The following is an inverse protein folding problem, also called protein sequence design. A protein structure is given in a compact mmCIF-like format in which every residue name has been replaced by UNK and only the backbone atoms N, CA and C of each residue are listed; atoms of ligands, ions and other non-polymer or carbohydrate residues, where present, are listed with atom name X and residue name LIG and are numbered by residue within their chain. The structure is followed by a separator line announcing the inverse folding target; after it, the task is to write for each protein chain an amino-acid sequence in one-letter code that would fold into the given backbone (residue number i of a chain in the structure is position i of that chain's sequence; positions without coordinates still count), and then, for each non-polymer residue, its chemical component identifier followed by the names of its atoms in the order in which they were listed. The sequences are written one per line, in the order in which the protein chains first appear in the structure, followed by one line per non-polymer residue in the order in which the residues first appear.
data_IF_568597349795
#
_entry.id   IF_568597349795
#
_cell.length_a   1.000
_cell.length_b   1.000
_cell.length_c   1.000
_cell.angle_alpha   90.00
_cell.angle_beta   90.00
_cell.angle_gamma   90.00
#
_symmetry.space_group_name_H-M   'P 1'
#
loop_
_entity.id
_entity.type
_entity.pdbx_description
1 polymer ?
#
# COMPACT_ATOMS: atom_id res chain seq x y z
N UNK A 1 19.70 41.41 8.76
CA UNK A 1 21.27 40.52 9.36
C UNK A 1 20.71 39.20 8.85
N UNK A 2 21.93 38.68 8.16
CA UNK A 2 21.42 37.19 7.65
C UNK A 2 21.96 36.47 8.78
N UNK A 3 20.98 36.17 9.81
CA UNK A 3 21.32 34.73 10.37
C UNK A 3 21.11 33.65 9.79
N UNK A 4 22.43 33.40 8.86
CA UNK A 4 22.61 32.21 8.72
C UNK A 4 22.85 30.75 9.63
N UNK A 5 21.89 30.61 9.59
CA UNK A 5 21.17 29.51 11.25
C UNK A 5 22.56 28.08 10.28
N UNK A 6 23.75 28.21 10.92
CA UNK A 6 24.60 26.86 10.15
C UNK A 6 24.30 25.78 10.23
N UNK A 7 23.38 25.14 9.59
CA UNK A 7 22.87 23.67 9.80
C UNK A 7 24.10 22.60 10.07
N UNK A 8 24.45 22.43 11.27
CA UNK A 8 25.46 21.54 12.41
C UNK A 8 25.72 20.00 11.57
N UNK A 9 26.64 19.37 10.78
CA UNK A 9 26.49 18.51 10.29
C UNK A 9 25.83 17.64 11.05
N UNK A 10 25.11 16.72 10.75
CA UNK A 10 24.43 15.63 10.90
C UNK A 10 24.85 14.09 11.49
N UNK A 11 24.75 13.72 12.40
CA UNK A 11 26.03 13.31 13.10
C UNK A 11 26.38 11.48 12.45
N UNK A 12 27.64 11.82 11.73
CA UNK A 12 28.51 11.11 10.90
C UNK A 12 28.32 9.33 11.48
N UNK A 13 28.28 9.69 12.40
CA UNK A 13 27.96 7.94 12.85
C UNK A 13 26.49 7.80 11.99
N UNK A 14 25.52 8.31 12.06
CA UNK A 14 24.54 7.48 11.09
C UNK A 14 25.04 7.14 10.03
N UNK A 15 25.58 8.27 9.01
CA UNK A 15 25.75 8.14 7.56
C UNK A 15 26.84 6.88 7.32
N UNK A 16 27.60 6.57 8.18
CA UNK A 16 28.30 5.46 8.46
C UNK A 16 28.05 4.04 8.74
N UNK A 17 26.86 4.00 10.05
CA UNK A 17 26.04 3.11 10.16
C UNK A 17 24.87 2.53 8.66
N UNK A 18 24.45 3.31 8.07
CA UNK A 18 24.26 3.09 7.06
C UNK A 18 24.81 2.53 6.08
N UNK A 19 26.00 2.82 5.47
CA UNK A 19 26.60 2.83 4.47
C UNK A 19 27.29 1.27 5.14
N UNK A 20 27.78 0.86 5.82
CA UNK A 20 28.40 0.05 6.16
C UNK A 20 27.65 -1.42 6.47
N UNK A 21 26.01 -0.69 6.89
CA UNK A 21 24.91 -1.92 6.90
C UNK A 21 24.40 -2.15 5.32
N UNK A 22 24.59 -1.40 4.17
CA UNK A 22 24.54 -1.45 2.69
C UNK A 22 25.61 -2.53 2.44
N UNK A 23 26.55 -2.37 2.49
CA UNK A 23 28.16 -3.19 2.29
C UNK A 23 27.57 -4.64 2.64
N UNK A 24 26.94 -4.57 4.08
CA UNK A 24 26.88 -5.89 4.76
C UNK A 24 26.39 -6.64 3.88
N UNK A 25 24.84 -5.71 3.23
CA UNK A 25 23.86 -6.61 2.53
C UNK A 25 23.96 -7.19 1.24
N UNK A 26 25.56 -6.19 0.20
CA UNK A 26 25.60 -6.25 -0.30
C UNK A 26 26.59 -7.76 -0.72
N UNK A 27 27.40 -7.42 0.21
CA UNK A 27 28.38 -8.88 0.36
C UNK A 27 27.70 -10.40 0.58
N UNK A 28 26.59 -10.21 1.64
CA UNK A 28 25.64 -11.56 1.47
C UNK A 28 24.89 -11.71 0.54
N UNK A 29 23.96 -10.86 0.00
CA UNK A 29 23.48 -10.98 -1.51
C UNK A 29 24.54 -11.52 -2.59
N UNK A 30 25.86 -11.15 -2.86
CA UNK A 30 26.36 -12.11 -3.63
C UNK A 30 27.31 -13.36 -2.98
N UNK A 31 27.52 -13.38 -1.56
CA UNK A 31 27.66 -14.96 -1.02
C UNK A 31 26.53 -15.73 -1.33
N UNK A 32 25.02 -15.05 -1.27
CA UNK A 32 24.11 -16.20 -1.55
C UNK A 32 23.71 -16.77 -3.47
N UNK A 33 23.85 -15.52 -4.12
CA UNK A 33 24.03 -16.02 -5.29
C UNK A 33 25.10 -16.68 -5.66
N UNK A 34 26.30 -16.48 -4.88
CA UNK A 34 27.91 -17.99 -5.70
C UNK A 34 26.85 -18.81 -4.87
N UNK A 35 26.43 -18.98 -3.70
CA UNK A 35 26.14 -20.55 -3.21
C UNK A 35 24.81 -20.98 -4.67
N UNK A 36 24.55 -20.21 -4.85
CA UNK A 36 23.27 -20.89 -5.84
C UNK A 36 23.61 -21.28 -6.93
N UNK A 37 24.63 -20.52 -7.45
CA UNK A 37 25.62 -21.02 -8.56
C UNK A 37 25.86 -22.08 -8.21
N UNK A 38 26.57 -22.71 -6.88
CA UNK A 38 27.40 -23.33 -6.89
C UNK A 38 26.08 -24.75 -6.83
N UNK A 39 25.37 -24.56 -6.27
CA UNK A 39 24.50 -25.60 -6.04
C UNK A 39 23.46 -26.10 -7.81
N UNK A 40 23.57 -25.27 -8.37
CA UNK A 40 23.49 -25.54 -9.80
C UNK A 40 24.43 -26.11 -10.63
N UNK A 41 25.30 -25.65 -10.71
CA UNK A 41 26.71 -26.37 -11.26
C UNK A 41 27.12 -27.47 -10.75
N UNK A 42 26.97 -27.99 -9.19
CA UNK A 42 26.88 -29.18 -8.75
C UNK A 42 25.22 -30.00 -8.83
N UNK A 43 24.28 -29.57 -9.38
CA UNK A 43 22.74 -30.28 -9.90
C UNK A 43 22.86 -30.95 -11.09
N UNK A 44 23.49 -29.94 -11.67
CA UNK A 44 24.22 -30.13 -13.43
C UNK A 44 24.71 -31.44 -14.49
N UNK A 45 25.58 -31.93 -12.68
CA UNK A 45 26.57 -33.21 -13.15
C UNK A 45 26.75 -34.32 -12.54
N UNK A 46 26.01 -35.24 -13.23
CA UNK A 46 25.77 -36.69 -12.71
C UNK A 46 24.04 -36.88 -12.42
N UNK A 47 23.46 -38.04 -13.26
CA UNK A 47 22.42 -38.70 -12.92
C UNK A 47 22.81 -40.13 -13.86
N UNK A 48 23.43 -40.95 -12.58
CA UNK A 48 23.10 -42.41 -12.92
C UNK A 48 23.11 -42.72 -11.55
N UNK A 49 22.18 -43.36 -10.81
CA UNK A 49 21.72 -44.54 -9.65
C UNK A 49 20.49 -45.10 -9.60
N UNK A 50 20.40 -46.11 -10.61
CA UNK A 50 18.86 -47.39 -10.25
C UNK A 50 19.09 -47.70 -8.74
N UNK A 51 18.21 -47.77 -8.22
CA UNK A 51 17.47 -48.22 -6.66
C UNK A 51 15.88 -48.53 -6.26
N UNK A 52 15.39 -49.69 -6.31
CA UNK A 52 14.22 -49.96 -6.04
C UNK A 52 13.87 -49.72 -4.46
N UNK A 53 13.46 -49.85 -3.67
CA UNK A 53 12.41 -50.74 -2.62
C UNK A 53 11.43 -49.91 -2.34
N UNK A 54 10.23 -50.60 -2.58
CA UNK A 54 9.05 -50.17 -1.69
C UNK A 54 9.24 -51.65 -0.52
N UNK A 55 8.63 -50.15 0.45
CA UNK A 55 8.39 -51.15 2.05
C UNK A 55 7.50 -50.48 2.65
N UNK A 56 5.87 -51.01 3.38
CA UNK A 56 5.38 -50.65 3.87
C UNK A 56 5.21 -50.17 5.03
N UNK A 57 4.18 -49.35 5.85
CA UNK A 57 4.04 -49.94 6.99
C UNK A 57 2.46 -50.60 7.52
N UNK A 58 2.42 -51.38 8.26
CA UNK A 58 1.35 -52.09 8.76
C UNK A 58 1.60 -51.23 10.23
N UNK A 59 0.52 -50.59 10.56
CA UNK A 59 0.09 -50.38 12.55
C UNK A 59 -0.15 -51.89 13.19
N UNK A 60 0.55 -51.52 14.53
CA UNK A 60 -0.17 -51.86 15.42
C UNK A 60 0.27 -51.53 16.73
N UNK A 61 0.03 -50.72 17.61
CA UNK A 61 0.43 -50.39 18.96
C UNK A 61 -1.04 -50.49 19.98
N UNK A 62 -0.87 -51.50 20.52
CA UNK A 62 -1.38 -51.79 21.75
C UNK A 62 -1.25 -50.84 23.30
N UNK A 63 -1.61 -50.43 24.00
CA UNK A 63 -1.00 -50.32 25.30
C UNK A 63 -2.37 -50.97 26.57
N UNK A 64 -1.10 -51.58 27.08
CA UNK A 64 -1.51 -52.37 28.53
C UNK A 64 -2.13 -51.13 29.78
N UNK A 65 -3.20 -51.32 30.56
CA UNK A 65 -3.28 -50.35 31.62
C UNK A 65 -2.11 -50.66 32.84
N UNK A 66 -2.10 -50.07 33.32
CA UNK A 66 -1.61 -50.34 34.84
C UNK A 66 -2.99 -48.91 35.90
N UNK A 67 -2.68 -50.03 37.17
CA UNK A 67 -4.02 -49.57 38.01
C UNK A 67 -4.10 -48.08 39.43
N UNK A 68 -4.97 -47.69 39.88
CA UNK A 68 -5.21 -47.29 40.66
C UNK A 68 -4.99 -45.57 40.61
N UNK A 69 -6.46 -45.39 41.17
CA UNK A 69 -6.96 -43.92 42.11
C UNK A 69 -8.15 -43.79 41.78
N UNK A 70 -8.97 -44.13 42.56
CA UNK A 70 -10.60 -43.58 42.73
C UNK A 70 -10.02 -42.56 43.90
N UNK A 71 -10.78 -41.40 43.82
CA UNK A 71 -11.72 -40.63 45.04
C UNK A 71 -12.62 -39.75 43.96
N UNK A 72 -14.28 -40.57 45.16
CA UNK A 72 -15.17 -39.60 45.36
C UNK A 72 -16.00 -39.34 44.00
N UNK A 73 -17.34 -39.64 43.49
CA UNK A 73 -18.26 -39.44 43.01
C UNK A 73 -19.08 -38.45 43.69
N UNK A 74 -18.69 -37.65 43.41
CA UNK A 74 -19.73 -36.40 43.98
C UNK A 74 -20.59 -36.40 43.02
N UNK A 75 -21.69 -36.75 43.16
CA UNK A 75 -22.84 -36.83 42.33
C UNK A 75 -23.14 -35.30 41.58
N UNK A 76 -23.48 -34.66 41.04
CA UNK A 76 -23.82 -33.32 39.96
C UNK A 76 -25.45 -33.26 40.56
N UNK A 77 -25.64 -32.16 41.89
CA UNK A 77 -27.00 -31.48 42.00
C UNK A 77 -27.17 -31.41 40.64
N UNK A 78 -28.60 -32.30 39.90
CA UNK A 78 -29.14 -31.92 38.88
C UNK A 78 -30.51 -30.88 39.40
N UNK A 79 -30.78 -29.64 39.00
CA UNK A 79 -31.67 -28.75 39.05
C UNK A 79 -33.14 -29.52 38.28
N UNK A 80 -34.34 -29.46 39.13
CA UNK A 80 -35.66 -29.53 38.80
C UNK A 80 -36.13 -29.14 36.90
N UNK A 81 -36.05 -29.78 36.41
CA UNK A 81 -36.38 -29.64 35.04
C UNK A 81 -37.62 -29.06 34.65
N UNK A 82 -37.83 -27.79 35.20
CA UNK A 82 -39.66 -27.34 34.13
C UNK A 82 -38.44 -26.01 34.16
N UNK A 83 -39.08 -25.17 33.16
CA UNK A 83 -39.18 -24.01 32.73
C UNK A 83 -37.78 -23.53 31.65
N UNK A 84 -37.67 -24.28 31.41
CA UNK A 84 -36.54 -23.46 29.99
C UNK A 84 -37.49 -23.76 28.28
N UNK A 85 -37.97 -22.50 27.91
CA UNK A 85 -38.39 -22.78 26.67
C UNK A 85 -37.73 -23.52 25.37
N UNK A 86 -37.93 -24.18 24.85
CA UNK A 86 -37.27 -24.93 23.82
C UNK A 86 -35.89 -24.13 23.21
N UNK A 87 -35.33 -24.35 22.63
CA UNK A 87 -33.94 -23.41 21.83
C UNK A 87 -34.93 -23.53 20.57
N UNK A 88 -35.25 -22.09 20.30
CA UNK A 88 -35.66 -21.83 18.93
C UNK A 88 -34.36 -22.27 17.75
N UNK A 89 -34.67 -23.25 16.67
CA UNK A 89 -33.63 -23.15 15.80
C UNK A 89 -33.61 -21.59 15.31
N UNK A 90 -32.35 -21.48 15.49
CA UNK A 90 -31.69 -20.25 14.68
C UNK A 90 -31.33 -20.81 12.85
N UNK A 91 -32.03 -20.15 11.96
CA UNK A 91 -31.50 -20.67 10.74
C UNK A 91 -30.56 -20.55 10.30
N UNK A 92 -29.75 -21.47 10.28
CA UNK A 92 -28.08 -21.22 9.48
C UNK A 92 -28.23 -21.09 8.39
N UNK A 93 -28.56 -19.84 7.52
CA UNK A 93 -28.65 -19.93 6.22
C UNK A 93 -27.20 -20.36 5.80
N UNK A 94 -27.57 -21.28 4.93
CA UNK A 94 -26.09 -21.90 4.19
C UNK A 94 -25.55 -20.88 3.42
N UNK A 95 -24.44 -20.51 3.80
CA UNK A 95 -23.53 -19.47 2.84
C UNK A 95 -23.05 -20.16 1.55
N UNK A 96 -23.77 -19.99 0.82
CA UNK A 96 -22.95 -20.05 -0.63
C UNK A 96 -22.21 -19.63 -1.11
N UNK A 97 -21.31 -20.69 -1.11
CA UNK A 97 -19.57 -20.24 -1.45
C UNK A 97 -19.53 -19.12 -2.59
N UNK A 98 -18.86 -18.28 -2.31
CA UNK A 98 -18.42 -17.49 -3.42
C UNK A 98 -17.80 -17.76 -5.04
N UNK A 99 -18.83 -17.11 -5.91
CA UNK A 99 -18.62 -17.66 -7.49
C UNK A 99 -16.88 -17.86 -7.36
N UNK A 100 -16.94 -18.81 -8.00
CA UNK A 100 -15.23 -18.91 -8.57
C UNK A 100 -15.45 -17.83 -9.91
N UNK A 101 -13.98 -17.01 -10.05
CA UNK A 101 -13.47 -16.16 -10.77
C UNK A 101 -12.73 -17.23 -12.00
N UNK A 102 -13.53 -17.20 -13.35
CA UNK A 102 -12.85 -17.65 -14.19
C UNK A 102 -11.68 -16.78 -15.09
N UNK A 103 -11.12 -17.10 -16.18
CA UNK A 103 -10.16 -16.41 -16.76
C UNK A 103 -10.65 -15.87 -17.69
N UNK A 104 -10.93 -14.38 -17.71
CA UNK A 104 -11.53 -13.16 -18.86
C UNK A 104 -12.61 -12.51 -18.22
N UNK A 105 -13.15 -12.83 -16.62
CA UNK A 105 -13.84 -12.76 -16.05
C UNK A 105 -13.93 -11.34 -15.77
N UNK A 106 -14.54 -10.41 -16.09
CA UNK A 106 -14.60 -9.56 -14.51
C UNK A 106 -13.60 -9.07 -13.31
N UNK A 107 -13.10 -8.39 -12.82
CA UNK A 107 -11.96 -8.13 -11.99
C UNK A 107 -13.08 -7.69 -11.27
N UNK A 108 -13.55 -8.69 -9.89
CA UNK A 108 -14.34 -7.79 -8.76
C UNK A 108 -13.25 -6.99 -8.29
N UNK A 109 -13.90 -6.18 -7.56
CA UNK A 109 -13.22 -4.96 -6.73
C UNK A 109 -12.05 -5.76 -5.72
N UNK A 110 -12.76 -6.91 -4.97
CA UNK A 110 -11.75 -7.56 -4.02
C UNK A 110 -10.29 -8.44 -4.73
N UNK A 111 -10.13 -8.67 -6.23
CA UNK A 111 -8.80 -8.92 -6.63
C UNK A 111 -8.16 -8.19 -7.46
N UNK A 112 -8.46 -6.91 -6.92
CA UNK A 112 -7.91 -5.17 -7.40
C UNK A 112 -7.18 -4.67 -6.00
N UNK A 113 -6.29 -4.01 -6.22
CA UNK A 113 -5.59 -2.99 -5.60
C UNK A 113 -5.48 -1.70 -6.28
N UNK A 114 -5.68 -0.86 -5.73
CA UNK A 114 -5.06 0.69 -6.73
C UNK A 114 -4.75 1.49 -5.70
N UNK A 115 -3.70 2.42 -6.12
CA UNK A 115 -2.57 3.50 -5.48
C UNK A 115 -2.22 4.50 -5.93
N UNK A 116 -2.60 5.71 -5.52
CA UNK A 116 -1.54 6.78 -5.64
C UNK A 116 -0.16 6.72 -5.41
N UNK A 117 0.38 7.46 -6.23
CA UNK A 117 1.83 7.74 -5.92
C UNK A 117 1.62 9.64 -6.29
N UNK A 118 2.68 10.22 -5.28
CA UNK A 118 3.04 11.45 -5.93
C UNK A 118 4.26 11.70 -6.61
N UNK A 119 5.04 12.29 -7.25
CA UNK A 119 6.16 12.85 -7.54
C UNK A 119 6.86 13.08 -6.32
N UNK A 120 6.43 13.88 -5.59
CA UNK A 120 7.51 14.49 -4.36
C UNK A 120 6.24 14.44 -3.15
N UNK A 121 7.14 14.12 -2.01
CA UNK A 121 6.11 14.40 -0.88
C UNK A 121 5.89 15.74 -0.52
N UNK A 122 6.82 16.58 -0.94
CA UNK A 122 6.34 18.31 -1.03
C UNK A 122 6.66 18.86 -2.11
N UNK A 123 5.87 20.22 -2.28
CA UNK A 123 5.65 21.25 -3.26
C UNK A 123 5.47 22.57 -2.72
N UNK A 124 6.30 23.44 -4.01
CA UNK A 124 5.45 24.76 -3.48
C UNK A 124 3.80 25.71 -4.11
N UNK A 125 3.85 25.93 -3.26
CA UNK A 125 2.19 26.30 -4.12
C UNK A 125 2.27 27.31 -5.42
N UNK A 126 1.73 26.86 -6.59
CA UNK A 126 1.93 27.29 -7.90
C UNK A 126 2.76 25.86 -8.72
N UNK A 127 3.31 25.15 -8.14
CA UNK A 127 4.07 23.79 -8.66
C UNK A 127 2.66 22.96 -9.07
N UNK A 128 2.95 22.39 -9.96
CA UNK A 128 2.46 21.27 -10.69
C UNK A 128 2.50 19.52 -10.60
N UNK A 129 2.10 19.14 -9.15
CA UNK A 129 2.44 18.00 -8.29
C UNK A 129 1.66 16.69 -9.62
N UNK A 130 2.81 15.85 -10.02
CA UNK A 130 2.31 14.75 -10.74
C UNK A 130 1.62 13.79 -9.83
N UNK A 131 0.54 13.00 -9.84
CA UNK A 131 -0.41 11.96 -9.50
C UNK A 131 -0.26 10.82 -10.45
N UNK A 132 0.25 9.69 -10.27
CA UNK A 132 0.20 8.31 -11.01
C UNK A 132 -0.22 7.27 -9.83
N UNK A 133 -1.34 7.47 -10.66
CA UNK A 133 -2.51 5.77 -10.15
C UNK A 133 -2.13 4.89 -10.78
N UNK A 134 -1.87 3.66 -9.83
CA UNK A 134 -2.00 2.45 -10.05
C UNK A 134 -2.43 1.37 -10.08
N UNK A 135 -3.21 0.88 -10.85
CA UNK A 135 -4.37 -0.53 -10.54
C UNK A 135 -3.59 -2.29 -10.75
N UNK A 136 -3.97 -2.45 -9.52
CA UNK A 136 -3.20 -4.25 -9.80
C UNK A 136 -4.25 -5.13 -10.05
N UNK A 137 -4.07 -5.94 -10.63
CA UNK A 137 -4.29 -7.34 -9.71
C UNK A 137 -3.64 -8.41 -8.90
N UNK A 138 -4.11 -8.05 -7.77
CA UNK A 138 -3.74 -8.88 -6.40
C UNK A 138 -4.38 -10.65 -6.21
N UNK A 139 -5.07 -11.08 -7.24
CA UNK A 139 -5.88 -12.51 -7.73
C UNK A 139 -4.95 -12.74 -7.74
N UNK A 140 -5.44 -14.26 -7.76
CA UNK A 140 -4.61 -15.48 -8.90
C UNK A 140 -5.37 -16.26 -9.89
N UNK A 141 -5.92 -15.20 -10.08
CA UNK A 141 -6.93 -15.17 -11.75
C UNK A 141 -6.76 -13.94 -12.91
N UNK A 142 -6.26 -14.19 -14.17
CA UNK A 142 -6.40 -13.75 -14.51
C UNK A 142 -7.67 -12.92 -15.54
N UNK A 143 -8.10 -11.43 -15.08
CA UNK A 143 -9.08 -10.96 -15.49
C UNK A 143 -8.86 -9.62 -16.07
N UNK A 144 -10.84 -8.77 -16.58
CA UNK A 144 -10.73 -7.79 -17.26
C UNK A 144 -11.10 -6.72 -16.11
N UNK A 145 -10.82 -5.43 -16.23
CA UNK A 145 -10.87 -4.50 -16.02
C UNK A 145 -11.11 -3.15 -16.87
N UNK A 146 -12.56 -1.97 -16.91
CA UNK A 146 -12.19 -0.88 -17.54
C UNK A 146 -11.28 0.20 -16.41
N UNK A 147 -10.52 0.78 -16.88
CA UNK A 147 -9.64 1.35 -16.15
C UNK A 147 -9.21 2.61 -17.07
N UNK A 148 -10.30 3.13 -17.99
CA UNK A 148 -10.32 4.85 -18.64
C UNK A 148 -10.50 5.29 -18.01
N UNK A 149 -10.42 6.63 -18.52
CA UNK A 149 -10.61 8.09 -18.30
C UNK A 149 -11.82 7.88 -17.25
N UNK A 150 -13.21 7.55 -17.67
CA UNK A 150 -14.14 7.94 -17.63
C UNK A 150 -14.42 7.37 -15.64
N UNK A 151 -13.72 5.77 -15.41
CA UNK A 151 -13.63 5.53 -14.09
C UNK A 151 -12.99 5.62 -13.68
N UNK A 152 -11.43 6.05 -13.72
CA UNK A 152 -10.49 5.86 -12.80
C UNK A 152 -9.95 7.30 -12.58
N UNK A 153 -10.19 8.18 -11.12
CA UNK A 153 -10.29 9.17 -10.79
C UNK A 153 -9.12 9.19 -9.18
N UNK A 154 -8.40 10.68 -9.89
CA UNK A 154 -7.66 11.30 -8.69
C UNK A 154 -8.22 12.37 -8.10
N UNK A 155 -8.25 11.93 -6.72
CA UNK A 155 -9.21 13.29 -5.96
C UNK A 155 -7.49 14.11 -5.04
N UNK A 156 -7.88 15.09 -4.41
CA UNK A 156 -7.38 15.98 -3.49
C UNK A 156 -8.23 16.02 -2.04
N UNK A 157 -7.67 15.68 -0.96
CA UNK A 157 -8.88 16.17 0.27
C UNK A 157 -8.05 16.80 1.28
N UNK A 158 -8.23 17.64 1.47
CA UNK A 158 -7.73 18.31 3.01
C UNK A 158 -7.35 16.97 4.23
N UNK A 159 -6.78 17.56 5.45
CA UNK A 159 -7.21 16.48 6.60
C UNK A 159 -8.01 16.22 7.30
N UNK A 160 -9.16 17.02 6.46
CA UNK A 160 -10.96 16.77 7.84
C UNK A 160 -11.47 16.04 6.60
N UNK A 161 -10.80 15.31 5.63
CA UNK A 161 -11.64 14.74 4.70
C UNK A 161 -12.67 15.59 3.88
N UNK A 162 -12.92 16.93 3.65
CA UNK A 162 -13.18 17.80 2.65
C UNK A 162 -12.54 17.38 1.23
N UNK A 163 -13.34 16.86 0.41
CA UNK A 163 -13.02 17.26 -1.27
C UNK A 163 -12.50 17.99 -1.89
N UNK A 164 -11.42 18.33 -2.44
CA UNK A 164 -11.00 20.04 -2.97
C UNK A 164 -10.88 20.06 -3.97
N UNK A 165 -10.67 18.06 -4.96
CA UNK A 165 -10.38 18.37 -6.45
C UNK A 165 -10.53 17.01 -7.08
N UNK A 166 -11.21 17.12 -8.11
CA UNK A 166 -10.50 15.36 -9.11
C UNK A 166 -10.47 16.01 -10.80
N UNK A 167 -9.90 14.80 -10.81
CA UNK A 167 -8.87 15.23 -12.30
C UNK A 167 -10.83 15.09 -13.77
N UNK A 168 -11.99 14.12 -12.84
CA UNK A 168 -12.95 14.57 -13.73
C UNK A 168 -13.80 15.60 -13.61
N UNK A 169 -13.62 16.79 -12.89
CA UNK A 169 -14.67 17.41 -12.44
C UNK A 169 -14.58 18.48 -13.60
N UNK A 170 -13.37 18.78 -14.28
CA UNK A 170 -13.37 19.94 -15.17
C UNK A 170 -12.89 19.45 -17.19
N UNK A 171 -12.65 18.03 -16.91
CA UNK A 171 -11.79 17.64 -18.01
C UNK A 171 -12.43 16.02 -18.00
N UNK A 172 -14.06 15.73 -17.84
CA UNK A 172 -14.99 14.28 -17.76
C UNK A 172 -14.28 13.71 -19.48
N UNK A 173 -13.63 12.88 -19.49
CA UNK A 173 -13.96 12.05 -20.15
C UNK A 173 -14.91 10.50 -20.40
N UNK A 174 -15.27 10.28 -21.48
CA UNK A 174 -15.90 9.22 -21.79
C UNK A 174 -15.57 7.78 -22.37
N UNK A 175 -13.87 7.95 -21.82
CA UNK A 175 -13.00 7.22 -22.68
C UNK A 175 -13.32 5.91 -22.07
N UNK A 176 -13.59 4.46 -22.10
CA UNK A 176 -13.59 3.20 -21.66
C UNK A 176 -11.84 2.82 -22.42
N UNK A 177 -11.02 2.10 -21.35
CA UNK A 177 -9.90 1.29 -21.63
C UNK A 177 -10.22 -0.35 -20.47
N UNK A 178 -10.96 -1.31 -21.57
CA UNK A 178 -10.67 -2.51 -20.82
C UNK A 178 -9.61 -3.02 -21.09
N UNK A 179 -8.98 -3.15 -19.96
CA UNK A 179 -7.14 -4.19 -19.66
C UNK A 179 -7.94 -5.43 -19.37
N UNK A 180 -7.20 -6.50 -19.60
CA UNK A 180 -7.08 -7.60 -19.19
C UNK A 180 -5.75 -7.41 -18.43
N UNK A 181 -5.93 -8.21 -16.98
CA UNK A 181 -4.94 -8.40 -15.58
C UNK A 181 -4.15 -9.66 -15.83
N UNK A 182 -3.35 -10.14 -16.00
CA UNK A 182 -2.75 -11.17 -15.15
C UNK A 182 -2.28 -11.20 -13.73
N UNK A 183 -2.28 -12.54 -12.85
CA UNK A 183 -1.84 -11.90 -11.43
C UNK A 183 -0.44 -11.02 -11.67
N UNK A 184 -0.56 -10.16 -10.63
CA UNK A 184 0.27 -8.77 -10.20
C UNK A 184 0.73 -8.46 -11.58
N UNK A 185 -0.17 -8.10 -12.52
CA UNK A 185 -0.06 -7.06 -13.74
C UNK A 185 -0.37 -5.62 -13.24
N UNK A 186 -0.16 -4.11 -13.88
CA UNK A 186 -0.27 -3.85 -13.01
C UNK A 186 -0.36 -2.71 -14.69
N UNK A 187 -1.42 -1.60 -14.26
CA UNK A 187 -1.65 -0.19 -15.23
C UNK A 187 -1.44 1.02 -14.20
N UNK A 188 -0.79 1.59 -15.04
CA UNK A 188 -0.59 3.11 -14.46
C UNK A 188 -1.01 4.27 -15.41
N UNK A 189 -1.93 5.32 -15.13
CA UNK A 189 -2.09 6.30 -15.68
C UNK A 189 -1.88 7.51 -14.62
N UNK A 190 -1.52 8.11 -15.24
CA UNK A 190 -0.58 9.94 -14.46
C UNK A 190 -1.49 11.06 -15.36
N UNK A 191 -1.93 12.10 -14.19
CA UNK A 191 -2.65 13.13 -14.30
C UNK A 191 -2.09 14.38 -13.48
N UNK A 192 -1.97 15.47 -13.92
CA UNK A 192 -1.09 16.46 -13.69
C UNK A 192 -1.78 17.49 -13.13
N UNK A 193 -1.81 17.69 -11.50
CA UNK A 193 -3.00 19.01 -10.85
C UNK A 193 -2.20 20.25 -10.78
N UNK A 194 -3.29 21.40 -10.94
CA UNK A 194 -2.60 22.54 -11.57
C UNK A 194 -2.81 23.06 -10.03
N UNK A 195 -2.76 22.65 -8.79
CA UNK A 195 -3.07 23.47 -7.24
C UNK A 195 -4.44 23.57 -7.53
N UNK A 196 -5.09 23.81 -8.51
CA UNK A 196 -7.03 24.90 -8.17
C UNK A 196 -7.92 23.71 -7.57
N UNK A 197 -8.66 24.24 -6.70
CA UNK A 197 -9.80 23.45 -6.57
C UNK A 197 -10.87 23.30 -7.90
N UNK A 198 -11.65 21.91 -7.65
CA UNK A 198 -12.33 21.94 -8.49
C UNK A 198 -14.06 21.49 -7.62
N UNK A 199 -14.96 20.99 -8.54
CA UNK A 199 -16.45 20.18 -8.32
C UNK A 199 -16.93 19.91 -9.26
N UNK A 200 -17.91 19.02 -9.17
CA UNK A 200 -18.70 18.50 -10.22
C UNK A 200 -18.92 19.41 -11.33
N UNK A 201 -18.96 19.44 -12.31
CA UNK A 201 -19.42 20.52 -13.73
C UNK A 201 -18.42 21.64 -13.75
N UNK A 202 -17.44 21.60 -12.57
CA UNK A 202 -16.24 22.67 -13.09
C UNK A 202 -16.86 24.08 -12.99
N UNK A 203 -17.54 24.56 -12.15
CA UNK A 203 -17.80 25.62 -11.43
C UNK A 203 -16.79 26.77 -11.61
N UNK A 204 -17.08 28.26 -11.95
CA UNK A 204 -16.45 28.83 -11.93
C UNK A 204 -16.83 29.92 -10.96
N UNK A 205 -15.45 30.89 -10.40
CA UNK A 205 -13.56 30.73 -11.09
C UNK A 205 -13.86 29.86 -10.16
N UNK A 206 -12.57 29.10 -10.39
CA UNK A 206 -11.79 27.95 -9.39
C UNK A 206 -10.96 28.26 -8.30
N UNK A 207 -11.18 27.77 -7.38
CA UNK A 207 -10.01 28.85 -6.55
C UNK A 207 -8.88 28.28 -5.64
N UNK A 208 -7.90 28.95 -6.03
CA UNK A 208 -6.32 28.11 -5.68
C UNK A 208 -6.50 27.89 -4.33
N UNK A 209 -5.79 26.21 -4.24
CA UNK A 209 -5.70 25.53 -2.95
C UNK A 209 -4.77 26.01 -2.43
N UNK A 210 -4.33 26.76 -1.02
CA UNK A 210 -3.56 27.51 -0.54
C UNK A 210 -2.62 26.41 0.15
N UNK A 211 -1.31 26.81 0.72
CA UNK A 211 -0.39 25.50 1.49
C UNK A 211 -1.01 25.16 2.59
N UNK A 212 -0.74 23.45 2.92
CA UNK A 212 -1.58 22.76 3.47
C UNK A 212 -0.88 21.50 3.89
N UNK A 213 -0.98 20.25 4.30
CA UNK A 213 -0.76 19.02 4.27
C UNK A 213 -2.19 18.53 3.54
N UNK A 214 -2.37 17.93 2.09
CA UNK A 214 -3.40 16.85 1.72
C UNK A 214 -3.19 16.06 1.51
N UNK A 215 -4.56 14.77 1.27
CA UNK A 215 -4.63 13.17 1.14
C UNK A 215 -4.43 13.46 -0.49
N UNK A 216 -3.85 12.81 -1.28
CA UNK A 216 -4.28 11.81 -2.66
C UNK A 216 -4.78 10.60 -1.97
N UNK A 217 -5.99 10.70 -3.13
CA UNK A 217 -6.81 9.55 -3.21
C UNK A 217 -7.30 9.35 -4.48
N UNK A 218 -6.89 7.78 -4.53
CA UNK A 218 -7.37 7.09 -6.09
C UNK A 218 -8.60 5.86 -6.23
N UNK A 219 -9.31 6.45 -7.08
CA UNK A 219 -10.63 5.48 -6.86
C UNK A 219 -10.68 5.50 -8.29
N UNK A 220 -11.12 3.69 -8.67
CA UNK A 220 -11.35 2.78 -9.80
C UNK A 220 -12.87 2.28 -9.45
N UNK A 221 -13.99 3.30 -10.20
CA UNK A 221 -15.44 2.92 -9.84
C UNK A 221 -15.56 3.06 -8.37
N UNK A 222 -16.15 1.82 -7.64
CA UNK A 222 -15.99 1.74 -6.03
C UNK A 222 -14.80 1.47 -5.46
N UNK A 223 -13.58 1.06 -5.54
CA UNK A 223 -12.42 0.58 -5.68
C UNK A 223 -11.79 1.71 -5.04
N UNK A 224 -11.25 2.03 -4.05
CA UNK A 224 -10.62 3.32 -3.48
C UNK A 224 -9.06 2.94 -2.52
N UNK A 225 -8.18 3.45 -3.20
CA UNK A 225 -7.01 3.28 -2.45
C UNK A 225 -6.79 3.68 -1.00
N UNK A 226 -5.96 3.47 -0.53
CA UNK A 226 -5.16 4.19 0.83
C UNK A 226 -5.06 5.71 0.48
N UNK A 227 -5.19 6.73 1.69
CA UNK A 227 -4.51 8.25 1.23
C UNK A 227 -3.12 8.21 1.34
N UNK A 228 -2.54 8.96 0.33
CA UNK A 228 -1.02 9.60 0.18
C UNK A 228 -1.05 10.99 0.43
N UNK A 229 -0.03 11.09 1.40
CA UNK A 229 -0.64 12.61 2.25
C UNK A 229 0.92 13.59 1.50
N UNK A 230 0.60 14.64 1.16
CA UNK A 230 2.04 15.76 0.34
C UNK A 230 1.24 16.82 0.66
N UNK A 231 2.21 17.49 1.00
CA UNK A 231 2.46 19.77 1.61
C UNK A 231 2.86 19.68 -0.16
N UNK A 232 1.69 21.05 0.20
CA UNK A 232 2.32 22.25 -0.86
C UNK A 232 2.39 22.96 0.36
N UNK A 233 3.74 23.66 0.32
CA UNK A 233 4.31 24.67 0.99
C UNK A 233 4.39 26.21 0.26
N UNK A 234 3.96 27.45 1.24
CA UNK A 234 4.10 28.80 0.92
C UNK A 234 5.01 29.06 -0.03
N UNK A 235 5.19 29.91 -0.75
CA UNK A 235 5.93 30.02 -2.01
C UNK A 235 7.09 30.31 -0.76
N UNK A 236 7.79 31.04 -0.81
CA UNK A 236 9.51 31.79 -0.07
C UNK A 236 9.30 32.85 -0.72
N UNK A 237 8.68 34.39 0.39
CA UNK A 237 8.62 35.41 -0.33
C UNK A 237 10.29 35.56 0.10
N UNK A 238 11.15 36.34 -1.33
CA UNK A 238 12.34 36.75 -1.42
C UNK A 238 12.21 37.51 -0.19
N UNK A 239 13.38 36.95 0.42
CA UNK A 239 13.54 37.80 2.09
C UNK A 239 13.59 39.01 1.45
N UNK A 240 12.81 40.45 1.83
CA UNK A 240 12.83 41.77 2.09
C UNK A 240 14.63 41.91 3.07
N UNK A 241 15.17 42.55 1.71
CA UNK A 241 16.66 43.15 2.27
C UNK A 241 17.38 43.09 4.43
N UNK A 242 17.77 42.24 4.13
CA UNK A 242 18.70 42.80 5.08
C UNK A 242 19.81 43.85 4.87
N UNK A 243 19.23 44.92 5.61
CA UNK A 243 19.90 46.57 5.31
C UNK A 243 21.20 45.71 5.39
N UNK A 244 21.75 46.30 4.46
CA UNK A 244 22.93 46.57 4.47
C UNK A 244 23.59 47.60 5.03
N UNK A 245 24.03 47.49 6.63
CA UNK A 245 24.52 48.87 7.54
C UNK A 245 25.62 49.78 6.53
N UNK A 246 24.78 51.15 6.71
CA UNK A 246 25.76 52.01 5.31
C UNK A 246 27.50 52.21 6.16
N UNK A 247 28.13 52.45 4.70
CA UNK A 247 29.63 52.32 5.40
C UNK A 247 29.82 53.17 6.49
N UNK A 248 30.49 53.44 7.36
CA UNK A 248 31.22 54.11 8.04
C UNK A 248 31.29 55.61 7.48
N UNK A 249 30.92 56.74 7.68
CA UNK A 249 31.33 57.75 7.39
C UNK A 249 32.93 58.25 7.83
N UNK A 250 33.65 58.89 7.06
CA UNK A 250 34.84 59.57 7.03
C UNK A 250 35.33 60.22 8.71
N UNK A 251 36.48 59.44 9.24
CA UNK A 251 36.55 60.56 10.72
C UNK A 251 37.24 61.63 10.50
N UNK A 252 36.55 62.81 11.00
CA UNK A 252 37.52 63.78 10.40
C UNK A 252 38.73 63.89 11.63
N UNK A 253 39.72 64.76 10.97
CA UNK A 253 40.92 64.74 11.47
C UNK A 253 41.29 65.82 13.01
#
# INVERSE_FOLDING_TARGET
MLDLEPHGPLPTQIYWRRRALALGIAVLVIGVIAAIVVVVVKNTGGSETKGAEASAPAAAGEPTPLPGENPEVKTPVMPPAQDAPPPTPTPTAAVTPPPILNEGDDCPDSTLAVKGITNQPQYVVGEQPKFTMVVTNIGLVGCKRDVGAAVLAAYVYSLDNARLWSNLDCAPSSETLVKAFQPGEQVTTEVTWTGMGSAPGCPLPRQPIGPGTYNLVVQLGNLRSATVPFILAAPQSPEHGQGVAPPPGPVPN
#
